data_IF_601090924841
#
_entry.id   IF_601090924841
#
_cell.length_a   1.000
_cell.length_b   1.000
_cell.length_c   1.000
_cell.angle_alpha   90.00
_cell.angle_beta   90.00
_cell.angle_gamma   90.00
#
_symmetry.space_group_name_H-M   'P 1'
#
loop_
_entity.id
_entity.type
_entity.pdbx_description
1 polymer ?
#
# COMPACT_ATOMS: atom_id res chain seq x y z
N UNK A 1 21.40 15.56 24.61
CA UNK A 1 20.52 14.58 23.36
C UNK A 1 18.98 15.31 23.46
N UNK A 2 18.62 15.83 24.78
CA UNK A 2 17.33 16.53 24.96
C UNK A 2 17.13 17.65 23.88
N UNK A 3 18.23 18.39 23.50
CA UNK A 3 18.39 19.65 22.82
C UNK A 3 17.85 19.19 21.46
N UNK A 4 18.58 18.00 21.06
CA UNK A 4 18.96 18.33 19.58
C UNK A 4 16.89 17.31 19.32
N UNK A 5 16.74 16.35 20.75
CA UNK A 5 15.30 15.87 20.04
C UNK A 5 14.27 16.52 20.19
N UNK A 6 14.65 17.56 21.17
CA UNK A 6 13.35 19.07 20.73
C UNK A 6 13.16 19.72 19.78
N UNK A 7 14.86 20.45 19.33
CA UNK A 7 15.34 21.20 17.91
C UNK A 7 14.48 20.45 16.64
N UNK A 8 14.59 19.05 16.41
CA UNK A 8 14.13 17.92 15.62
C UNK A 8 12.53 18.49 15.52
N UNK A 9 11.89 17.88 17.14
CA UNK A 9 10.70 17.85 17.15
C UNK A 9 10.04 19.08 16.46
N UNK A 10 10.85 20.40 17.11
CA UNK A 10 9.96 21.91 16.66
C UNK A 10 9.84 22.14 15.08
N UNK A 11 11.25 21.75 14.35
CA UNK A 11 11.36 21.80 12.88
C UNK A 11 10.38 20.87 12.34
N UNK A 12 10.09 19.76 12.85
CA UNK A 12 8.85 18.76 12.04
C UNK A 12 7.62 19.29 12.47
N UNK A 13 7.23 19.98 13.45
CA UNK A 13 5.97 20.62 13.54
C UNK A 13 5.49 21.86 12.93
N UNK A 14 6.83 22.30 12.65
CA UNK A 14 6.73 23.32 11.75
C UNK A 14 6.47 23.28 10.27
N UNK A 15 7.45 22.50 10.01
CA UNK A 15 7.15 21.84 8.39
C UNK A 15 5.43 21.27 8.17
N UNK A 16 5.31 20.56 9.07
CA UNK A 16 3.63 20.26 9.06
C UNK A 16 2.88 21.37 9.04
N UNK A 17 2.82 22.18 10.05
CA UNK A 17 2.16 23.48 9.86
C UNK A 17 1.79 23.87 8.54
N UNK A 18 3.45 24.56 7.85
CA UNK A 18 3.50 24.79 6.34
C UNK A 18 2.80 24.01 5.72
N UNK A 19 2.95 22.79 5.39
CA UNK A 19 2.16 22.14 4.19
C UNK A 19 0.71 21.92 4.79
N UNK A 20 0.20 22.21 5.89
CA UNK A 20 -1.36 22.34 6.30
C UNK A 20 -1.68 23.79 5.62
N UNK A 21 -1.10 24.28 5.61
CA UNK A 21 -1.43 25.81 5.21
C UNK A 21 -1.15 25.89 3.91
N UNK A 22 -0.44 25.58 3.01
CA UNK A 22 -0.46 25.60 1.39
C UNK A 22 -1.24 24.40 1.47
N UNK A 23 -1.76 23.14 1.68
CA UNK A 23 -3.41 22.47 1.60
C UNK A 23 -4.28 23.28 1.55
N UNK A 24 -4.83 23.93 2.72
CA UNK A 24 -5.84 24.79 2.35
C UNK A 24 -5.97 25.93 1.75
N UNK A 25 -4.54 26.77 1.62
CA UNK A 25 -4.48 27.98 1.06
C UNK A 25 -5.53 27.16 -0.81
N UNK A 26 -4.73 26.11 -1.11
CA UNK A 26 -5.17 25.64 -2.31
C UNK A 26 -6.20 25.24 -2.35
N UNK A 27 -7.29 24.67 -1.64
CA UNK A 27 -8.63 24.25 -1.21
C UNK A 27 -9.08 25.23 -1.01
N UNK A 28 -8.81 26.29 -0.39
CA UNK A 28 -10.10 26.85 -0.98
C UNK A 28 -9.89 28.18 -1.90
N UNK A 29 -8.47 27.89 -2.69
CA UNK A 29 -8.40 28.63 -4.16
C UNK A 29 -9.78 27.79 -5.08
N UNK A 30 -9.53 26.34 -4.92
CA UNK A 30 -10.58 25.70 -5.86
C UNK A 30 -11.74 26.30 -5.50
N UNK A 31 -12.41 26.27 -4.03
CA UNK A 31 -13.45 26.28 -3.71
C UNK A 31 -14.07 27.24 -4.47
N UNK A 32 -13.60 29.05 -4.45
CA UNK A 32 -13.95 30.35 -5.36
C UNK A 32 -13.94 29.79 -6.23
N UNK A 33 -13.43 29.16 -7.00
CA UNK A 33 -13.48 29.43 -8.24
C UNK A 33 -15.01 28.87 -9.10
N UNK A 34 -15.38 29.79 -9.83
CA UNK A 34 -16.57 29.55 -10.66
C UNK A 34 -16.62 28.29 -11.15
N UNK A 35 -18.20 27.59 -10.94
CA UNK A 35 -18.29 25.87 -11.25
C UNK A 35 -18.27 25.47 -12.60
N UNK A 36 -17.81 26.62 -13.71
CA UNK A 36 -17.13 25.75 -15.09
C UNK A 36 -15.90 25.60 -14.72
N UNK A 37 -15.36 26.91 -14.02
CA UNK A 37 -13.92 26.35 -13.89
C UNK A 37 -13.10 25.24 -13.28
N UNK A 38 -14.03 24.64 -12.46
CA UNK A 38 -14.11 23.88 -11.13
C UNK A 38 -14.08 22.43 -12.13
N UNK A 39 -14.78 22.53 -12.66
CA UNK A 39 -15.33 21.10 -13.21
C UNK A 39 -13.99 20.84 -14.59
N UNK A 40 -13.60 22.47 -15.02
CA UNK A 40 -12.51 21.96 -16.29
C UNK A 40 -11.80 21.75 -15.60
N UNK A 41 -10.96 22.39 -14.46
CA UNK A 41 -9.89 21.75 -13.90
C UNK A 41 -10.10 20.07 -13.56
N UNK A 42 -10.97 19.64 -13.40
CA UNK A 42 -11.09 18.28 -12.68
C UNK A 42 -11.37 17.07 -13.89
N UNK A 43 -11.85 18.44 -15.35
CA UNK A 43 -11.69 17.12 -16.17
C UNK A 43 -10.09 16.91 -16.65
N UNK A 44 -9.35 18.30 -16.49
CA UNK A 44 -7.81 18.27 -16.86
C UNK A 44 -7.01 17.20 -15.89
N UNK A 45 -7.34 17.24 -14.22
CA UNK A 45 -6.77 16.44 -13.44
C UNK A 45 -6.66 15.04 -14.15
N UNK A 46 -7.80 14.15 -14.66
CA UNK A 46 -8.22 12.82 -15.02
C UNK A 46 -7.08 12.32 -15.89
N UNK A 47 -6.95 12.80 -16.55
CA UNK A 47 -5.92 12.40 -17.76
C UNK A 47 -4.41 12.79 -17.19
N UNK A 48 -4.05 13.71 -16.68
CA UNK A 48 -3.13 14.02 -16.04
C UNK A 48 -2.43 12.89 -15.01
N UNK A 49 -3.34 12.49 -13.81
CA UNK A 49 -3.50 11.61 -13.27
C UNK A 49 -2.79 10.04 -13.77
N UNK A 50 -4.09 9.74 -14.42
CA UNK A 50 -3.83 8.53 -15.49
C UNK A 50 -1.86 8.25 -16.18
N UNK A 51 -2.37 9.40 -16.73
CA UNK A 51 -0.59 9.73 -17.41
C UNK A 51 0.66 9.28 -16.63
N UNK A 52 0.39 9.60 -15.66
CA UNK A 52 1.81 9.99 -14.79
C UNK A 52 1.83 8.66 -13.77
N UNK A 53 0.41 7.80 -13.46
CA UNK A 53 0.41 6.27 -13.36
C UNK A 53 1.07 5.20 -14.15
N UNK A 54 0.43 5.59 -15.67
CA UNK A 54 0.91 4.29 -16.62
C UNK A 54 2.23 4.89 -17.24
N UNK A 55 2.61 6.14 -16.54
CA UNK A 55 4.24 6.08 -16.66
C UNK A 55 4.55 6.70 -18.22
N UNK A 56 3.35 7.44 -19.03
CA UNK A 56 3.17 7.50 -20.53
C UNK A 56 4.69 9.08 -20.53
N UNK A 57 5.23 9.10 -22.12
CA UNK A 57 6.19 9.26 -22.01
C UNK A 57 6.34 10.66 -22.34
N UNK A 58 4.92 11.77 -22.27
CA UNK A 58 4.35 13.28 -22.39
C UNK A 58 2.80 13.26 -22.28
N UNK A 59 2.76 14.14 -21.48
CA UNK A 59 1.17 14.36 -21.42
C UNK A 59 0.41 15.83 -21.68
N UNK A 60 -0.32 16.46 -22.08
CA UNK A 60 -0.47 17.84 -22.61
C UNK A 60 -2.00 18.23 -22.05
N UNK A 61 -2.22 18.97 -21.22
CA UNK A 61 -3.01 19.57 -20.03
C UNK A 61 -3.01 21.27 -20.57
N UNK A 62 -4.36 21.69 -20.49
CA UNK A 62 -4.80 23.11 -20.37
C UNK A 62 -4.89 23.81 -18.96
N UNK A 63 -4.72 25.36 -19.41
CA UNK A 63 -5.04 25.69 -18.46
C UNK A 63 -6.47 26.82 -18.66
N UNK A 64 -6.98 27.07 -17.33
CA UNK A 64 -8.47 27.34 -17.53
C UNK A 64 -8.39 29.10 -18.35
N UNK A 65 -9.43 29.67 -19.18
CA UNK A 65 -9.31 30.93 -19.56
C UNK A 65 -9.58 31.90 -19.01
N UNK A 66 -10.02 31.83 -17.77
CA UNK A 66 -10.05 32.70 -16.61
C UNK A 66 -9.84 31.91 -15.19
N UNK A 67 -9.05 32.68 -14.29
CA UNK A 67 -8.99 32.04 -12.49
C UNK A 67 -9.94 33.35 -11.88
N UNK A 68 -9.60 33.15 -10.74
CA UNK A 68 -10.05 33.72 -9.61
C UNK A 68 -8.77 33.23 -8.49
N UNK A 69 -7.55 34.44 -8.35
CA UNK A 69 -6.73 34.16 -7.76
C UNK A 69 -6.70 35.16 -6.29
N UNK A 70 -7.70 35.74 -5.82
CA UNK A 70 -7.63 35.78 -4.70
C UNK A 70 -8.58 35.15 -3.05
N UNK A 71 -8.79 35.35 -2.46
CA UNK A 71 -9.40 34.90 -1.33
C UNK A 71 -10.27 36.15 -0.74
N UNK A 72 -9.68 37.05 -0.43
CA UNK A 72 -10.08 38.33 0.79
C UNK A 72 -11.30 38.87 -0.14
N UNK A 73 -12.00 38.28 -1.11
CA UNK A 73 -13.46 38.76 -1.38
C UNK A 73 -13.96 37.69 -2.50
N UNK A 74 -14.77 35.84 -1.95
CA UNK A 74 -15.13 35.03 -2.81
C UNK A 74 -16.04 35.56 -3.64
N UNK A 75 -16.64 36.54 -2.96
CA UNK A 75 -17.94 37.47 -3.48
C UNK A 75 -17.82 38.42 -4.60
N UNK A 76 -16.71 38.96 -4.65
CA UNK A 76 -16.14 40.03 -5.34
C UNK A 76 -15.09 39.94 -6.25
N UNK A 77 -14.50 38.71 -6.08
CA UNK A 77 -13.19 38.79 -6.87
C UNK A 77 -13.48 38.32 -8.16
N UNK A 78 -13.06 38.91 -9.01
CA UNK A 78 -13.17 39.53 -10.47
C UNK A 78 -11.91 38.42 -11.21
N UNK A 79 -12.66 37.18 -11.85
CA UNK A 79 -11.47 36.75 -12.59
C UNK A 79 -10.79 36.35 -13.79
N UNK A 80 -9.04 36.68 -13.56
CA UNK A 80 -8.01 37.19 -14.25
C UNK A 80 -7.94 36.58 -15.57
N UNK A 81 -7.79 36.79 -16.76
CA UNK A 81 -7.52 36.17 -17.99
C UNK A 81 -6.19 35.64 -17.65
N UNK A 82 -6.24 34.75 -18.40
CA UNK A 82 -4.98 33.90 -18.59
C UNK A 82 -4.45 34.09 -20.43
N UNK A 83 -3.16 34.49 -20.13
CA UNK A 83 -2.89 34.61 -21.77
C UNK A 83 -2.72 33.28 -22.36
N UNK A 84 -3.21 33.93 -24.05
CA UNK A 84 -3.14 32.46 -24.60
C UNK A 84 -2.44 31.96 -24.85
N UNK A 85 -0.89 32.40 -24.82
CA UNK A 85 0.23 31.84 -25.31
C UNK A 85 0.57 30.51 -24.03
N UNK A 86 0.23 30.41 -22.79
CA UNK A 86 0.27 29.62 -22.14
C UNK A 86 -1.35 28.68 -21.51
N UNK A 87 -2.31 28.75 -22.57
CA UNK A 87 -3.43 28.05 -22.08
C UNK A 87 -3.12 26.68 -22.61
N UNK A 88 -2.47 26.30 -23.34
CA UNK A 88 -1.70 24.78 -24.09
C UNK A 88 -0.19 24.66 -23.56
N UNK A 89 -0.16 23.81 -22.23
CA UNK A 89 1.04 22.87 -21.83
C UNK A 89 1.38 21.56 -22.07
N UNK A 90 2.24 21.41 -22.35
CA UNK A 90 3.38 20.11 -22.14
C UNK A 90 3.91 19.72 -21.70
N UNK A 91 4.06 18.78 -20.86
CA UNK A 91 5.43 18.35 -19.83
C UNK A 91 5.88 17.17 -20.36
N UNK A 92 7.02 16.63 -20.32
CA UNK A 92 7.77 15.58 -20.62
C UNK A 92 8.11 15.83 -22.30
N UNK A 93 8.09 14.72 -23.39
CA UNK A 93 8.56 14.91 -24.45
C UNK A 93 9.96 13.97 -24.88
N UNK A 94 10.57 14.16 -26.47
CA UNK A 94 11.45 13.56 -26.68
C UNK A 94 12.59 13.48 -26.30
N UNK A 95 13.19 14.70 -25.60
CA UNK A 95 14.55 15.26 -24.56
C UNK A 95 14.54 14.82 -23.39
N UNK A 96 13.64 14.37 -22.81
CA UNK A 96 12.83 14.01 -21.36
C UNK A 96 13.32 11.83 -21.67
N UNK A 97 12.92 11.21 -22.63
CA UNK A 97 12.97 10.23 -22.93
C UNK A 97 14.87 9.92 -22.94
N UNK A 98 15.69 11.00 -23.59
CA UNK A 98 16.74 10.61 -23.73
C UNK A 98 17.66 10.85 -22.55
N UNK A 99 17.09 11.82 -21.68
CA UNK A 99 17.44 11.71 -20.34
C UNK A 99 16.93 11.06 -19.04
N UNK A 100 16.00 10.21 -20.23
CA UNK A 100 15.36 9.10 -18.74
C UNK A 100 14.65 9.97 -17.69
N UNK A 101 14.04 10.77 -17.83
CA UNK A 101 13.40 11.93 -17.03
C UNK A 101 12.13 10.82 -17.33
N UNK A 102 11.94 10.62 -15.71
CA UNK A 102 10.17 10.05 -15.89
C UNK A 102 8.83 11.23 -15.60
N UNK A 103 7.90 10.87 -16.57
CA UNK A 103 6.70 12.06 -16.65
C UNK A 103 6.53 12.76 -15.31
N UNK A 104 6.57 12.01 -14.20
CA UNK A 104 6.29 12.74 -13.09
C UNK A 104 6.71 13.72 -12.81
N UNK A 105 8.16 13.65 -12.96
CA UNK A 105 9.20 14.57 -12.23
C UNK A 105 9.12 15.63 -13.57
N UNK A 106 8.99 15.21 -14.77
CA UNK A 106 8.92 16.47 -15.70
C UNK A 106 7.27 17.20 -15.76
N UNK A 107 6.20 16.44 -14.92
CA UNK A 107 5.31 17.26 -14.68
C UNK A 107 5.21 18.23 -13.81
N UNK A 108 5.93 17.96 -12.55
CA UNK A 108 6.43 18.17 -11.05
C UNK A 108 7.25 20.07 -11.58
N UNK A 109 8.26 19.67 -12.33
CA UNK A 109 8.82 20.57 -12.96
C UNK A 109 8.20 21.36 -13.54
N UNK A 110 7.64 21.39 -14.70
CA UNK A 110 6.88 21.95 -15.82
C UNK A 110 5.88 23.06 -14.43
N UNK A 111 5.04 22.74 -13.75
CA UNK A 111 3.82 23.01 -12.73
C UNK A 111 4.86 24.09 -12.14
N UNK A 112 5.67 23.53 -11.44
CA UNK A 112 6.69 24.59 -10.32
C UNK A 112 7.05 25.99 -11.71
N UNK A 113 7.87 25.76 -12.72
CA UNK A 113 7.53 26.76 -13.45
C UNK A 113 7.28 27.96 -13.78
N UNK A 114 5.57 27.04 -13.90
CA UNK A 114 4.67 28.03 -14.35
C UNK A 114 3.97 28.59 -13.27
N UNK A 115 4.34 27.90 -11.56
CA UNK A 115 3.79 28.48 -10.55
C UNK A 115 4.80 29.50 -10.00
N UNK A 116 5.97 29.75 -10.31
CA UNK A 116 7.05 30.57 -10.05
C UNK A 116 6.73 31.50 -11.26
N UNK A 117 5.59 31.86 -12.54
CA UNK A 117 5.13 32.58 -13.16
C UNK A 117 5.25 34.48 -12.49
N UNK A 118 5.34 35.34 -12.66
CA UNK A 118 5.29 37.00 -12.28
C UNK A 118 4.04 37.20 -13.13
N UNK A 119 3.29 36.41 -13.43
CA UNK A 119 1.62 36.54 -13.74
C UNK A 119 0.91 35.61 -13.26
N UNK A 120 0.30 36.21 -11.85
CA UNK A 120 -0.56 35.62 -11.18
C UNK A 120 -1.61 34.83 -11.92
N UNK A 121 -1.91 34.92 -12.46
CA UNK A 121 -3.59 33.95 -13.29
C UNK A 121 -2.49 32.74 -13.80
N UNK A 122 -1.16 32.71 -14.60
CA UNK A 122 -1.01 31.27 -14.72
C UNK A 122 -0.41 30.55 -13.52
N UNK A 123 0.44 31.16 -12.44
CA UNK A 123 0.75 30.63 -11.48
C UNK A 123 -0.04 30.10 -10.41
N UNK A 124 -1.47 30.86 -10.50
CA UNK A 124 -2.78 30.10 -9.56
C UNK A 124 -3.09 28.75 -10.26
N UNK A 125 -3.64 29.35 -11.85
CA UNK A 125 -3.64 27.76 -12.83
C UNK A 125 -2.74 26.84 -12.40
N UNK A 126 -1.79 26.84 -12.58
CA UNK A 126 -0.89 25.74 -12.33
C UNK A 126 -0.99 25.26 -10.93
N UNK A 127 -1.07 25.91 -9.91
CA UNK A 127 -1.53 25.49 -8.48
C UNK A 127 -2.35 25.01 -8.24
N UNK A 128 -3.51 24.96 -8.87
CA UNK A 128 -4.68 24.67 -8.74
C UNK A 128 -4.75 23.09 -10.07
N UNK A 129 -4.20 23.23 -11.21
CA UNK A 129 -3.82 22.03 -11.77
C UNK A 129 -3.39 21.10 -11.06
N UNK A 130 -2.52 21.27 -10.32
CA UNK A 130 -1.26 20.06 -9.26
C UNK A 130 -2.38 19.88 -8.24
N UNK A 131 -3.44 20.75 -7.47
CA UNK A 131 -4.19 20.41 -6.98
C UNK A 131 -5.03 19.54 -7.03
N UNK A 132 -5.88 20.01 -8.09
CA UNK A 132 -6.67 18.63 -8.56
C UNK A 132 -6.20 17.69 -8.95
N UNK A 133 -5.48 17.83 -9.82
CA UNK A 133 -4.76 16.02 -9.72
C UNK A 133 -4.15 15.27 -8.93
N UNK A 134 -3.47 15.75 -7.76
CA UNK A 134 -3.37 15.20 -6.93
C UNK A 134 -5.00 14.63 -5.56
N UNK A 135 -5.79 16.03 -5.76
CA UNK A 135 -6.87 15.71 -5.01
C UNK A 135 -7.72 14.55 -5.97
N UNK A 136 -7.94 14.41 -7.34
CA UNK A 136 -8.62 13.18 -8.33
C UNK A 136 -7.55 12.05 -7.75
N UNK A 137 -6.38 11.97 -8.01
CA UNK A 137 -5.59 10.85 -7.40
C UNK A 137 -6.06 10.17 -5.72
N UNK A 138 -6.16 10.96 -4.97
CA UNK A 138 -6.43 10.49 -3.61
C UNK A 138 -8.42 10.21 -3.50
N UNK A 139 -9.03 10.97 -3.99
CA UNK A 139 -10.49 11.10 -3.60
C UNK A 139 -11.05 10.44 -4.96
N UNK A 140 -10.84 10.43 -6.39
CA UNK A 140 -11.06 9.73 -6.99
C UNK A 140 -10.74 8.38 -7.65
N UNK A 141 -9.67 7.92 -7.91
CA UNK A 141 -9.04 6.85 -8.07
C UNK A 141 -8.19 5.67 -6.88
N UNK A 142 -8.86 5.79 -5.89
CA UNK A 142 -8.91 4.92 -4.74
C UNK A 142 -10.05 5.03 -3.84
N UNK A 143 -10.46 3.21 -3.49
CA UNK A 143 -11.68 3.63 -2.72
C UNK A 143 -11.42 4.23 -1.28
N UNK A 144 -12.96 4.53 -1.13
CA UNK A 144 -13.26 4.93 0.31
C UNK A 144 -13.62 3.45 0.96
N UNK A 145 -12.74 3.46 2.00
CA UNK A 145 -12.44 1.79 3.17
C UNK A 145 -13.17 2.63 4.15
N UNK A 146 -13.10 1.63 5.37
CA UNK A 146 -13.71 1.92 6.73
C UNK A 146 -12.52 2.59 7.44
N UNK A 147 -12.87 3.20 8.47
CA UNK A 147 -12.33 4.43 9.39
C UNK A 147 -11.71 2.93 10.06
N UNK A 148 -10.04 2.92 10.61
CA UNK A 148 -9.27 1.21 11.25
C UNK A 148 -8.72 2.13 11.62
N UNK A 149 -8.56 1.47 12.93
CA UNK A 149 -7.18 1.75 13.93
C UNK A 149 -6.49 0.69 13.90
N UNK A 150 -5.16 0.88 13.71
CA UNK A 150 -4.40 -0.03 13.73
C UNK A 150 -3.38 0.43 15.21
N UNK A 151 -3.01 -1.13 15.56
CA UNK A 151 -2.23 -0.73 16.85
C UNK A 151 -0.32 -1.59 16.05
N UNK A 152 0.57 -1.09 16.94
CA UNK A 152 2.07 -1.30 16.50
C UNK A 152 1.97 -2.60 17.40
N UNK A 153 2.45 -3.78 17.10
CA UNK A 153 3.04 -4.82 17.42
C UNK A 153 3.94 -4.52 18.26
N UNK A 154 4.32 -4.87 19.47
CA UNK A 154 5.33 -4.53 20.62
C UNK A 154 7.23 -4.84 19.53
N UNK A 155 7.77 -4.15 19.55
CA UNK A 155 9.29 -4.04 18.57
C UNK A 155 8.66 -4.23 17.22
N UNK A 156 7.82 -3.36 16.82
CA UNK A 156 7.45 -3.25 15.38
C UNK A 156 7.45 -1.59 15.00
N UNK A 157 7.23 -0.96 13.76
CA UNK A 157 7.61 0.27 13.67
C UNK A 157 5.83 0.42 12.55
N UNK A 158 5.57 -0.36 12.28
CA UNK A 158 4.22 -0.48 11.18
C UNK A 158 3.44 -0.95 12.21
N UNK A 159 2.43 0.05 12.32
CA UNK A 159 0.86 -0.28 13.21
C UNK A 159 -0.06 -1.06 11.84
N UNK A 160 -0.03 -2.24 12.02
CA UNK A 160 -0.74 -3.44 11.52
C UNK A 160 -1.92 -4.93 11.81
N UNK A 161 -1.96 -4.43 13.52
CA UNK A 161 -2.60 -4.86 14.23
C UNK A 161 -3.88 -4.32 14.00
N UNK A 162 -5.12 -4.90 13.34
CA UNK A 162 -6.71 -3.72 13.82
C UNK A 162 -6.85 -3.88 15.00
N UNK A 163 -7.52 -2.87 15.63
CA UNK A 163 -7.85 -2.91 16.65
C UNK A 163 -9.59 -3.42 16.06
N UNK A 164 -10.22 -3.97 16.60
CA UNK A 164 -11.43 -4.50 17.04
C UNK A 164 -12.42 -3.91 17.24
N UNK A 165 -13.39 -2.79 16.65
CA UNK A 165 -14.31 -2.09 17.11
C UNK A 165 -15.80 -3.13 17.66
N UNK A 166 -15.75 -3.93 18.75
CA UNK A 166 -17.03 -4.78 19.30
C UNK A 166 -18.31 -4.39 18.72
N UNK A 167 -17.90 -2.99 18.60
CA UNK A 167 -19.57 -2.15 18.54
C UNK A 167 -19.77 -1.63 16.69
N UNK A 168 -19.34 -2.20 15.78
CA UNK A 168 -19.40 -2.12 14.28
C UNK A 168 -20.89 -2.91 14.38
N UNK A 169 -21.94 -2.59 13.72
CA UNK A 169 -24.02 -2.80 14.05
C UNK A 169 -23.10 -4.00 13.13
N UNK A 170 -23.86 -5.25 12.97
CA UNK A 170 -24.34 -6.11 11.63
C UNK A 170 -25.02 -5.16 10.80
N UNK A 171 -24.69 -5.03 9.79
CA UNK A 171 -25.72 -4.17 8.79
C UNK A 171 -26.65 -4.87 8.53
N UNK A 172 -28.31 -4.67 8.40
CA UNK A 172 -29.01 -5.70 7.75
C UNK A 172 -28.88 -6.36 6.99
N UNK A 173 -28.15 -5.97 5.85
CA UNK A 173 -28.48 -6.76 4.91
C UNK A 173 -26.82 -8.04 5.01
N UNK A 174 -26.67 -8.58 6.11
CA UNK A 174 -26.02 -9.44 6.23
C UNK A 174 -26.10 -10.05 8.00
N UNK A 175 -27.82 -10.41 8.47
CA UNK A 175 -28.07 -11.19 8.89
C UNK A 175 -28.20 -13.06 7.76
N UNK A 176 -27.64 -13.98 8.58
CA UNK A 176 -27.62 -15.01 8.50
C UNK A 176 -28.62 -15.93 7.46
N UNK A 177 -29.68 -15.31 6.66
CA UNK A 177 -30.54 -15.70 6.20
C UNK A 177 -31.38 -14.88 5.39
N UNK A 178 -30.15 -15.17 4.04
CA UNK A 178 -31.05 -14.79 2.64
C UNK A 178 -29.68 -14.71 1.66
N UNK A 179 -29.32 -16.95 1.18
CA UNK A 179 -29.26 -16.36 0.35
C UNK A 179 -29.92 -16.56 -0.71
N UNK A 180 -30.40 -15.56 -1.46
CA UNK A 180 -31.22 -15.47 -2.44
C UNK A 180 -31.01 -14.58 -3.71
N UNK A 181 -30.70 -15.29 -4.47
CA UNK A 181 -29.75 -14.83 -6.10
C UNK A 181 -31.40 -14.03 -6.63
N UNK A 182 -31.47 -12.88 -6.76
CA UNK A 182 -31.94 -11.97 -7.81
C UNK A 182 -30.88 -11.72 -9.10
N UNK A 183 -31.28 -12.04 -9.91
CA UNK A 183 -30.94 -11.58 -10.79
C UNK A 183 -31.53 -10.08 -11.58
N UNK A 184 -30.75 -9.12 -11.29
CA UNK A 184 -31.47 -7.15 -12.02
C UNK A 184 -30.77 -6.55 -12.04
N UNK A 185 -29.95 -6.61 -12.79
CA UNK A 185 -29.04 -4.99 -13.60
C UNK A 185 -27.71 -5.06 -13.35
N UNK A 186 -26.86 -5.36 -14.34
CA UNK A 186 -25.68 -4.99 -14.33
C UNK A 186 -25.24 -4.26 -13.84
N UNK A 187 -24.42 -3.74 -12.80
CA UNK A 187 -23.47 -2.19 -13.67
C UNK A 187 -22.12 -2.72 -13.91
N UNK A 188 -22.01 -2.21 -15.46
CA UNK A 188 -20.87 -2.26 -16.03
C UNK A 188 -19.83 -1.56 -15.26
N UNK A 189 -18.50 -2.53 -14.89
CA UNK A 189 -17.12 -1.63 -14.73
C UNK A 189 -16.45 -2.64 -13.22
N UNK A 190 -17.37 -3.53 -13.10
CA UNK A 190 -16.59 -4.00 -11.28
C UNK A 190 -17.03 -5.70 -11.59
N UNK A 191 -15.62 -5.87 -11.52
CA UNK A 191 -15.90 -7.78 -11.29
C UNK A 191 -16.40 -7.91 -9.86
N UNK A 192 -17.34 -8.44 -10.42
CA UNK A 192 -18.27 -9.32 -8.99
C UNK A 192 -17.31 -10.40 -7.95
N UNK A 193 -16.62 -10.36 -7.17
CA UNK A 193 -16.47 -10.83 -6.34
C UNK A 193 -16.52 -10.91 -5.12
N UNK A 194 -17.77 -11.63 -4.89
CA UNK A 194 -18.31 -12.81 -3.74
C UNK A 194 -17.21 -12.95 -3.22
N UNK A 195 -17.07 -12.57 -2.34
CA UNK A 195 -15.83 -13.26 -0.88
C UNK A 195 -17.20 -13.40 -0.41
N UNK A 196 -16.59 -14.35 0.68
CA UNK A 196 -17.67 -14.83 1.86
C UNK A 196 -17.14 -14.22 2.69
N UNK A 197 -18.16 -13.13 3.42
CA UNK A 197 -17.64 -11.99 4.26
C UNK A 197 -17.50 -12.84 5.53
N UNK A 198 -16.33 -12.95 6.11
CA UNK A 198 -16.04 -13.31 7.50
C UNK A 198 -15.95 -12.06 8.40
N UNK A 199 -16.29 -12.49 9.77
CA UNK A 199 -16.76 -11.42 10.80
C UNK A 199 -15.11 -10.87 10.78
N UNK A 200 -14.29 -11.51 10.93
CA UNK A 200 -12.57 -10.71 10.93
C UNK A 200 -12.45 -9.93 9.64
N UNK A 201 -12.62 -10.13 8.15
CA UNK A 201 -12.43 -8.84 7.53
C UNK A 201 -13.28 -7.68 8.04
N UNK A 202 -14.10 -7.38 8.91
CA UNK A 202 -14.94 -6.27 9.30
C UNK A 202 -13.87 -5.39 9.81
N UNK A 203 -12.94 -6.12 10.63
CA UNK A 203 -11.26 -4.87 11.25
C UNK A 203 -11.10 -4.59 10.00
N UNK A 204 -10.75 -4.62 9.09
CA UNK A 204 -9.68 -4.29 7.76
C UNK A 204 -10.13 -2.88 7.44
N UNK A 205 -9.51 -1.83 6.54
CA UNK A 205 -9.73 -0.70 5.75
C UNK A 205 -10.66 -1.27 4.42
N UNK A 206 -10.18 -2.72 3.91
CA UNK A 206 -11.15 -3.03 2.75
C UNK A 206 -11.63 -4.52 3.03
N UNK A 207 -12.61 -4.88 3.21
CA UNK A 207 -13.11 -6.54 4.01
C UNK A 207 -12.82 -6.87 2.70
N UNK A 208 -13.27 -6.44 1.64
CA UNK A 208 -12.88 -7.44 0.13
C UNK A 208 -11.01 -7.67 -0.37
N UNK A 209 -10.48 -7.36 0.83
CA UNK A 209 -9.04 -7.39 0.23
C UNK A 209 -8.56 -8.49 1.72
N UNK A 210 -9.43 -8.61 2.20
CA UNK A 210 -8.81 -9.84 3.33
C UNK A 210 -8.85 -11.31 2.66
N UNK A 211 -7.95 -11.87 2.16
CA UNK A 211 -7.52 -13.14 1.83
C UNK A 211 -7.08 -14.07 2.90
N UNK A 212 -6.54 -13.62 4.47
CA UNK A 212 -6.54 -14.37 5.14
C UNK A 212 -6.84 -14.30 6.77
N UNK A 213 -7.60 -15.57 7.28
CA UNK A 213 -8.02 -15.21 8.56
C UNK A 213 -6.95 -14.96 9.85
N UNK A 214 -7.58 -14.69 10.78
CA UNK A 214 -7.05 -14.55 12.19
C UNK A 214 -6.04 -15.90 12.85
N UNK A 215 -5.97 -17.30 11.60
CA UNK A 215 -5.24 -18.30 11.96
C UNK A 215 -4.46 -18.63 10.96
N UNK A 216 -4.34 -17.34 10.09
CA UNK A 216 -3.61 -17.12 8.93
C UNK A 216 -4.59 -18.65 7.62
N UNK A 217 -5.60 -19.02 8.21
CA UNK A 217 -6.86 -19.65 6.99
C UNK A 217 -6.78 -18.99 5.67
N UNK A 218 -6.69 -19.65 4.23
CA UNK A 218 -7.05 -18.93 3.40
C UNK A 218 -8.17 -18.93 3.08
N UNK A 219 -9.01 -17.49 3.02
CA UNK A 219 -10.28 -17.19 3.02
C UNK A 219 -10.87 -16.96 1.38
N UNK A 220 -10.10 -16.91 0.51
CA UNK A 220 -10.02 -16.91 -0.82
C UNK A 220 -9.62 -18.16 -1.37
N UNK A 221 -10.31 -17.87 -2.64
CA UNK A 221 -10.32 -19.14 -3.47
C UNK A 221 -8.80 -19.95 -3.75
N UNK A 222 -7.74 -18.81 -4.02
CA UNK A 222 -6.64 -19.41 -4.25
C UNK A 222 -5.86 -18.21 -3.87
N UNK A 223 -4.43 -19.33 -3.70
CA UNK A 223 -3.33 -18.10 -3.32
C UNK A 223 -3.35 -17.13 -4.71
N UNK A 224 -3.09 -17.29 -5.50
CA UNK A 224 -2.87 -16.86 -6.05
C UNK A 224 -4.09 -15.40 -6.23
N UNK A 225 -5.27 -15.57 -5.96
CA UNK A 225 -6.27 -14.61 -5.67
C UNK A 225 -5.85 -13.32 -4.47
N UNK A 226 -5.21 -14.31 -3.46
CA UNK A 226 -4.48 -13.82 -2.50
C UNK A 226 -3.58 -12.57 -2.61
N UNK A 227 -2.52 -13.04 -3.75
CA UNK A 227 -1.43 -12.28 -4.25
C UNK A 227 -1.77 -11.42 -4.94
N UNK A 228 -3.20 -11.07 -6.13
CA UNK A 228 -3.53 -10.22 -6.46
C UNK A 228 -4.44 -9.22 -5.23
N UNK A 229 -4.42 -9.61 -4.52
CA UNK A 229 -4.97 -7.98 -3.50
C UNK A 229 -3.93 -7.84 -3.45
N UNK A 230 -2.67 -8.54 -2.42
CA UNK A 230 -1.31 -7.82 -2.08
C UNK A 230 -1.37 -6.95 -3.19
N UNK A 231 -1.34 -7.41 -4.60
CA UNK A 231 -0.79 -6.73 -5.38
C UNK A 231 -1.51 -5.27 -6.13
N UNK A 232 -2.83 -5.46 -5.61
CA UNK A 232 -3.63 -4.32 -5.67
C UNK A 232 -3.68 -3.03 -4.50
N UNK A 233 -2.99 -4.02 -3.46
CA UNK A 233 -2.86 -2.73 -2.28
C UNK A 233 -1.49 -1.72 -2.58
N UNK A 234 -0.50 -2.72 -3.08
CA UNK A 234 0.67 -2.33 -3.58
C UNK A 234 0.82 -0.76 -4.47
N UNK A 235 -0.52 -1.38 -5.64
CA UNK A 235 -0.65 -0.29 -6.49
C UNK A 235 -1.34 0.78 -5.89
N UNK A 236 -2.22 1.16 -4.92
CA UNK A 236 -3.00 1.79 -4.30
C UNK A 236 -1.97 2.50 -3.82
N UNK A 237 -1.04 2.38 -2.62
CA UNK A 237 0.32 3.37 -2.10
C UNK A 237 0.65 3.77 -3.11
N UNK A 238 1.35 3.20 -4.67
CA UNK A 238 1.79 3.77 -5.33
C UNK A 238 1.18 4.95 -6.16
N UNK A 239 -0.21 4.98 -6.18
CA UNK A 239 -1.06 6.05 -6.22
C UNK A 239 -1.10 7.51 -5.02
N UNK A 240 -0.84 7.06 -3.67
CA UNK A 240 -0.70 7.84 -3.10
C UNK A 240 0.66 8.34 -3.07
N UNK A 241 1.64 7.49 -2.74
CA UNK A 241 3.00 8.08 -3.44
C UNK A 241 3.39 9.20 -4.56
N UNK A 242 2.71 8.91 -5.59
CA UNK A 242 2.80 9.71 -6.65
C UNK A 242 1.89 11.12 -6.27
N UNK A 243 1.07 11.15 -6.09
CA UNK A 243 0.55 12.53 -5.16
C UNK A 243 1.39 13.05 -4.22
N UNK A 244 1.95 12.78 -3.26
CA UNK A 244 2.85 12.90 -2.59
C UNK A 244 4.07 14.02 -3.17
N UNK A 245 4.84 12.80 -4.18
CA UNK A 245 5.80 13.00 -5.07
C UNK A 245 5.22 14.65 -6.10
N UNK A 246 4.10 14.90 -6.54
CA UNK A 246 3.65 15.76 -7.29
C UNK A 246 3.09 17.18 -6.35
N UNK A 247 2.25 17.12 -5.20
CA UNK A 247 2.17 17.58 -4.17
C UNK A 247 2.38 17.43 -2.91
N UNK A 248 3.27 17.69 -2.07
CA UNK A 248 3.85 17.16 -0.94
C UNK A 248 2.87 18.04 -0.14
N UNK A 249 2.29 18.76 -0.09
CA UNK A 249 0.94 19.35 1.07
C UNK A 249 -0.11 18.57 1.15
N UNK A 250 -0.13 17.52 -0.16
CA UNK A 250 -1.08 16.51 0.21
C UNK A 250 -1.33 15.75 1.27
N UNK A 251 -0.37 15.54 2.00
CA UNK A 251 -0.15 14.82 3.14
C UNK A 251 -0.62 15.67 4.52
N UNK A 252 -1.23 17.06 4.05
CA UNK A 252 -2.43 17.52 5.16
C UNK A 252 -3.82 17.01 5.14
N UNK A 253 -3.84 16.74 3.78
CA UNK A 253 -5.66 16.09 3.86
C UNK A 253 -5.93 14.74 4.52
N UNK A 254 -7.06 14.75 5.64
CA UNK A 254 -7.59 13.79 6.27
C UNK A 254 -7.76 12.59 5.97
N UNK A 255 -8.13 12.77 4.54
CA UNK A 255 -8.74 11.36 3.62
C UNK A 255 -7.38 10.71 3.48
N UNK A 256 -6.70 11.47 2.42
CA UNK A 256 -5.32 10.83 2.64
C UNK A 256 -4.04 9.98 3.46
N UNK A 257 -4.58 11.03 4.85
CA UNK A 257 -3.77 10.27 6.13
C UNK A 257 -4.76 8.94 5.98
N UNK A 258 -5.67 8.54 6.17
CA UNK A 258 -6.74 7.96 6.46
C UNK A 258 -6.85 6.75 5.40
N UNK A 259 -6.72 6.91 4.12
CA UNK A 259 -6.65 6.16 3.30
C UNK A 259 -4.75 5.15 3.21
N UNK A 260 -4.03 5.68 3.90
CA UNK A 260 -2.68 5.79 3.74
C UNK A 260 -2.31 4.71 4.92
N UNK A 261 -2.81 5.44 6.04
CA UNK A 261 -3.24 4.57 7.26
C UNK A 261 -3.02 3.06 7.08
N UNK A 262 -4.55 3.14 6.79
CA UNK A 262 -5.85 1.85 6.37
C UNK A 262 -4.94 1.02 5.77
N UNK A 263 -4.55 1.84 4.35
CA UNK A 263 -3.99 0.44 3.43
C UNK A 263 -2.49 -0.01 3.93
N UNK A 264 -1.65 0.97 4.34
CA UNK A 264 -0.76 0.20 4.86
C UNK A 264 -0.77 -1.30 6.18
N UNK A 265 -1.36 -0.73 7.03
CA UNK A 265 -1.63 -1.48 7.81
C UNK A 265 -2.52 -2.78 7.45
N UNK A 266 -3.56 -3.09 6.91
CA UNK A 266 -3.67 -3.85 5.89
C UNK A 266 -3.14 -5.06 5.15
N UNK A 267 -1.81 -4.13 4.41
CA UNK A 267 -1.12 -4.82 3.40
C UNK A 267 0.01 -5.09 3.91
N UNK A 268 0.42 -4.44 4.66
CA UNK A 268 1.89 -5.10 6.06
C UNK A 268 0.77 -6.73 6.54
N UNK A 269 -0.16 -6.54 6.84
CA UNK A 269 -0.88 -7.86 8.03
C UNK A 269 -0.88 -8.82 6.67
N UNK A 270 -1.72 -8.47 5.83
CA UNK A 270 -2.06 -10.16 4.50
C UNK A 270 -0.75 -10.44 4.11
N UNK A 271 0.40 -9.31 3.63
CA UNK A 271 1.54 -9.56 2.75
C UNK A 271 2.00 -10.92 4.27
N UNK A 272 2.36 -10.81 5.43
CA UNK A 272 3.07 -11.53 6.25
C UNK A 272 2.16 -12.37 7.06
N UNK A 273 0.38 -12.80 6.33
CA UNK A 273 -0.08 -13.77 6.58
C UNK A 273 0.03 -14.71 5.84
N UNK A 274 -0.04 -14.09 4.06
CA UNK A 274 0.47 -14.61 3.11
C UNK A 274 2.23 -15.78 3.16
N UNK A 275 3.07 -14.99 3.63
CA UNK A 275 3.94 -15.75 4.02
C UNK A 275 4.15 -16.80 5.29
N UNK A 276 3.47 -16.35 5.96
CA UNK A 276 3.47 -17.53 7.33
C UNK A 276 2.11 -18.63 5.97
N UNK A 277 1.11 -18.53 5.66
CA UNK A 277 0.61 -19.96 4.87
C UNK A 277 1.75 -20.24 4.19
N UNK A 278 2.06 -19.84 2.94
CA UNK A 278 3.39 -20.36 2.14
C UNK A 278 4.23 -21.52 3.04
N UNK A 279 4.67 -20.86 4.12
CA UNK A 279 5.64 -21.43 5.00
C UNK A 279 5.10 -23.01 5.44
N UNK A 280 3.60 -22.94 6.23
CA UNK A 280 2.82 -23.78 6.18
C UNK A 280 2.61 -25.13 5.20
N UNK A 281 3.02 -24.26 3.88
CA UNK A 281 2.58 -25.26 2.73
C UNK A 281 3.95 -26.31 2.14
N UNK A 282 4.72 -25.25 2.83
CA UNK A 282 6.60 -25.78 2.52
C UNK A 282 6.16 -27.05 3.69
N UNK A 283 5.98 -26.58 4.85
CA UNK A 283 6.36 -28.24 6.14
C UNK A 283 5.74 -29.09 5.40
N UNK A 284 4.30 -28.86 4.94
CA UNK A 284 3.16 -29.71 4.88
C UNK A 284 3.78 -30.25 3.53
N UNK A 285 4.76 -30.06 2.66
CA UNK A 285 5.25 -30.51 1.17
C UNK A 285 6.23 -31.09 1.74
N UNK A 286 7.20 -30.93 2.98
CA UNK A 286 8.23 -31.37 3.30
C UNK A 286 7.54 -33.22 3.56
N UNK A 287 6.60 -32.68 5.01
CA UNK A 287 6.31 -34.00 5.98
C UNK A 287 5.82 -35.02 4.45
N UNK A 288 5.14 -34.75 3.63
CA UNK A 288 4.36 -35.85 2.56
C UNK A 288 6.07 -36.10 1.70
N UNK A 289 6.88 -35.55 1.59
CA UNK A 289 8.13 -35.96 0.89
C UNK A 289 8.54 -36.85 1.41
N UNK A 290 8.86 -36.56 2.88
CA UNK A 290 9.28 -37.12 3.69
C UNK A 290 8.78 -39.00 3.99
N UNK A 291 7.63 -39.21 4.33
CA UNK A 291 6.92 -40.12 3.77
C UNK A 291 7.14 -41.15 2.91
N UNK A 292 6.55 -40.00 1.69
CA UNK A 292 7.26 -41.33 0.41
C UNK A 292 8.89 -41.16 0.11
N UNK A 293 9.48 -40.96 0.96
CA UNK A 293 11.05 -41.52 0.96
C UNK A 293 11.72 -40.54 -0.43
N UNK A 294 11.31 -39.32 -0.58
CA UNK A 294 11.21 -38.79 -2.10
C UNK A 294 12.31 -37.33 -1.15
N UNK A 295 13.12 -37.82 -0.42
CA UNK A 295 13.66 -36.70 -0.14
C UNK A 295 15.53 -36.69 -0.03
N UNK A 296 15.89 -37.90 -0.10
CA UNK A 296 16.89 -38.67 -0.29
C UNK A 296 18.02 -38.26 -1.08
N UNK A 297 18.20 -37.08 -1.55
CA UNK A 297 18.76 -36.38 -2.76
C UNK A 297 19.07 -34.89 -2.58
N UNK A 298 18.87 -34.42 -1.09
CA UNK A 298 19.22 -33.27 -1.14
C UNK A 298 18.03 -32.35 -0.97
N UNK A 299 17.96 -31.26 -0.11
CA UNK A 299 16.88 -30.03 0.13
C UNK A 299 17.17 -28.53 -0.09
N UNK A 300 16.85 -27.73 -0.44
CA UNK A 300 16.66 -26.89 -0.32
C UNK A 300 15.53 -26.41 -0.34
N UNK A 301 15.47 -24.96 0.23
CA UNK A 301 13.95 -24.74 0.87
C UNK A 301 13.94 -22.76 0.36
N UNK A 302 13.02 -22.28 -0.19
CA UNK A 302 13.07 -20.74 -0.87
C UNK A 302 11.93 -20.58 0.13
N UNK A 303 12.10 -19.99 1.25
CA UNK A 303 10.61 -19.72 2.63
C UNK A 303 10.37 -18.01 2.41
N UNK A 304 9.37 -17.82 2.05
CA UNK A 304 8.43 -16.43 1.68
C UNK A 304 8.58 -15.87 2.98
N UNK A 305 8.77 -14.45 2.80
CA UNK A 305 8.69 -13.25 3.71
C UNK A 305 8.23 -11.88 2.89
N UNK A 306 6.93 -11.61 3.73
CA UNK A 306 6.84 -10.22 3.61
C UNK A 306 7.79 -9.14 4.20
N UNK A 307 8.86 -8.00 3.33
CA UNK A 307 9.84 -7.45 3.50
C UNK A 307 9.09 -5.77 3.88
N UNK A 308 8.57 -5.42 5.46
CA UNK A 308 7.71 -4.59 5.55
C UNK A 308 8.72 -2.98 5.00
N UNK A 309 9.75 -3.12 4.80
CA UNK A 309 10.16 -1.95 4.19
C UNK A 309 10.10 -1.80 2.59
N UNK A 310 10.02 -3.04 1.97
CA UNK A 310 10.15 -3.15 0.52
C UNK A 310 8.18 -3.12 -0.23
N UNK A 311 7.54 -3.59 0.94
CA UNK A 311 6.14 -3.57 0.75
C UNK A 311 5.79 -4.92 -0.16
N UNK A 312 6.64 -5.83 0.12
CA UNK A 312 6.15 -6.61 -1.01
C UNK A 312 7.13 -8.17 -0.36
N UNK A 313 6.84 -9.20 -1.32
CA UNK A 313 6.96 -10.75 -0.79
C UNK A 313 8.66 -10.73 -1.11
N UNK A 314 9.38 -11.44 -0.38
CA UNK A 314 11.22 -11.70 -0.95
C UNK A 314 11.01 -13.63 -0.25
N UNK A 315 12.18 -13.73 -0.84
CA UNK A 315 12.55 -15.44 -0.82
C UNK A 315 13.92 -14.79 0.12
N UNK A 316 13.91 -15.78 0.83
CA UNK A 316 15.20 -16.87 1.67
C UNK A 316 15.52 -17.81 1.34
N UNK A 317 16.90 -18.09 0.72
CA UNK A 317 16.92 -19.30 -0.16
C UNK A 317 17.94 -19.83 1.47
N UNK A 318 17.50 -21.37 1.64
CA UNK A 318 18.19 -22.19 3.17
C UNK A 318 18.17 -23.44 2.26
N UNK A 319 19.66 -23.74 2.43
CA UNK A 319 20.38 -24.96 1.93
C UNK A 319 20.24 -25.92 3.46
N UNK A 320 18.82 -26.93 3.45
CA UNK A 320 19.12 -27.80 4.10
C UNK A 320 19.48 -29.29 4.36
N UNK A 321 20.18 -29.68 3.21
CA UNK A 321 20.98 -30.87 2.76
C UNK A 321 21.05 -30.40 0.97
N UNK A 322 22.56 -30.52 1.27
CA UNK A 322 23.27 -30.24 -0.19
C UNK A 322 22.97 -31.37 -1.19
N UNK A 323 22.92 -31.05 -2.43
CA UNK A 323 22.67 -32.41 -3.29
C UNK A 323 23.62 -33.76 -3.27
N UNK A 324 23.34 -34.63 -3.03
CA UNK A 324 23.88 -35.48 -3.01
C UNK A 324 23.06 -37.15 -2.35
N UNK A 325 23.55 -38.12 -2.31
CA UNK A 325 22.76 -39.56 -1.18
C UNK A 325 22.86 -39.79 -0.11
N UNK A 326 21.91 -38.21 0.23
CA UNK A 326 22.25 -38.04 1.96
C UNK A 326 20.97 -38.48 2.92
N UNK A 327 20.64 -39.56 3.58
CA UNK A 327 18.76 -39.66 4.04
C UNK A 327 18.87 -38.63 4.73
N UNK A 328 17.48 -38.47 4.22
CA UNK A 328 16.16 -37.63 4.96
C UNK A 328 16.45 -37.61 6.03
N UNK A 329 16.50 -36.59 7.62
CA UNK A 329 16.18 -36.86 8.97
C UNK A 329 15.65 -35.64 9.09
N UNK A 330 14.27 -35.35 9.63
CA UNK A 330 14.12 -34.03 10.48
C UNK A 330 15.07 -32.79 10.90
N UNK A 331 15.56 -33.73 12.22
CA UNK A 331 16.59 -32.97 12.48
C UNK A 331 17.76 -32.10 11.45
N UNK A 332 18.03 -32.19 10.19
CA UNK A 332 18.50 -31.60 9.60
C UNK A 332 17.47 -30.71 9.07
N UNK A 333 16.32 -29.84 9.05
CA UNK A 333 15.52 -29.03 9.39
C UNK A 333 15.84 -27.91 10.02
N UNK A 334 15.43 -28.65 11.39
CA UNK A 334 15.63 -28.01 12.69
C UNK A 334 16.97 -26.97 12.96
N UNK A 335 18.53 -28.12 12.30
CA UNK A 335 19.47 -27.21 12.19
C UNK A 335 19.68 -26.59 11.45
N UNK A 336 19.09 -26.38 10.08
CA UNK A 336 19.09 -25.61 9.38
C UNK A 336 18.30 -24.24 9.39
N UNK A 337 17.13 -24.30 9.91
CA UNK A 337 16.59 -23.30 10.58
C UNK A 337 17.45 -22.30 11.66
N UNK A 338 17.72 -23.17 12.63
CA UNK A 338 18.76 -22.77 13.90
C UNK A 338 19.71 -21.62 13.35
N UNK A 339 20.18 -22.13 12.55
CA UNK A 339 22.16 -21.69 11.40
C UNK A 339 21.18 -20.47 10.91
N UNK A 340 20.05 -20.19 10.21
CA UNK A 340 19.39 -19.33 9.60
C UNK A 340 19.15 -18.29 10.57
N UNK A 341 18.13 -18.50 11.48
CA UNK A 341 18.03 -17.81 12.63
C UNK A 341 18.89 -16.92 13.29
N UNK A 342 20.07 -17.32 13.60
CA UNK A 342 21.26 -16.75 13.94
C UNK A 342 22.00 -15.82 12.95
N UNK A 343 21.82 -15.93 11.90
CA UNK A 343 22.48 -15.11 10.48
C UNK A 343 21.24 -14.19 10.54
N UNK A 344 19.88 -13.94 10.36
CA UNK A 344 19.06 -13.08 10.23
C UNK A 344 18.65 -12.51 11.31
N UNK A 345 19.01 -12.78 12.18
CA UNK A 345 19.25 -12.28 14.26
C UNK A 345 20.14 -10.85 13.77
N UNK A 346 21.60 -11.59 13.64
CA UNK A 346 22.45 -10.53 13.15
C UNK A 346 22.15 -9.40 12.17
N UNK A 347 21.55 -9.63 10.80
CA UNK A 347 21.46 -9.12 9.65
C UNK A 347 20.81 -7.52 9.76
N UNK A 348 21.88 -6.43 10.01
CA UNK A 348 21.10 -5.12 9.91
C UNK A 348 20.97 -4.50 9.03
N UNK A 349 20.58 -5.06 8.04
CA UNK A 349 19.99 -4.85 6.37
C UNK A 349 18.46 -4.91 6.55
N UNK A 350 18.20 -6.01 6.95
CA UNK A 350 16.29 -5.88 7.63
C UNK A 350 16.27 -5.06 8.62
N UNK A 351 15.20 -4.46 8.12
CA UNK A 351 14.52 -3.54 9.31
C UNK A 351 13.89 -4.73 11.11
N UNK A 352 14.06 -3.87 12.00
CA UNK A 352 13.94 -4.36 12.99
C UNK A 352 12.54 -5.08 12.96
N UNK A 353 11.43 -5.18 12.14
CA UNK A 353 9.92 -5.57 11.40
C UNK A 353 9.86 -6.96 11.29
N UNK A 354 10.64 -6.58 9.82
CA UNK A 354 10.76 -7.65 8.85
C UNK A 354 11.68 -8.66 9.56
N UNK A 355 12.63 -8.27 10.11
CA UNK A 355 13.63 -9.91 10.92
C UNK A 355 12.53 -10.11 11.74
N UNK A 356 11.94 -9.89 12.91
CA UNK A 356 11.09 -10.23 13.68
C UNK A 356 10.32 -11.53 13.07
N UNK A 357 10.02 -10.92 11.93
CA UNK A 357 8.77 -11.74 11.28
C UNK A 357 9.53 -13.18 10.74
N UNK A 358 10.76 -12.75 9.91
CA UNK A 358 10.88 -13.66 9.25
C UNK A 358 11.76 -14.62 10.34
N UNK A 359 11.89 -14.14 10.98
CA UNK A 359 12.51 -15.45 12.54
C UNK A 359 11.51 -16.23 13.38
N UNK A 360 9.84 -15.45 12.97
CA UNK A 360 9.05 -15.80 13.47
C UNK A 360 8.57 -17.71 12.39
N UNK A 361 8.93 -17.00 10.87
CA UNK A 361 8.51 -18.16 10.50
C UNK A 361 9.71 -19.43 9.96
N UNK A 362 11.05 -18.82 10.22
CA UNK A 362 12.24 -19.79 10.80
C UNK A 362 11.74 -20.65 12.11
N UNK A 363 11.38 -20.14 13.13
CA UNK A 363 10.97 -21.00 13.96
C UNK A 363 9.80 -21.76 13.74
N UNK A 364 8.46 -20.86 13.27
CA UNK A 364 7.10 -22.60 12.72
C UNK A 364 8.04 -23.51 11.85
N UNK A 365 9.14 -23.10 11.15
CA UNK A 365 9.81 -24.45 10.35
C UNK A 365 10.21 -25.41 11.45
N UNK A 366 10.97 -24.60 12.19
CA UNK A 366 11.91 -25.44 13.10
C UNK A 366 10.96 -26.36 14.46
N UNK A 367 10.16 -25.77 14.58
CA UNK A 367 9.05 -26.58 15.60
C UNK A 367 8.25 -27.51 15.53
N UNK A 368 7.87 -27.70 13.28
CA UNK A 368 7.34 -28.28 13.13
C UNK A 368 8.05 -29.57 12.63
N UNK A 369 9.63 -29.51 12.70
CA UNK A 369 10.04 -30.79 13.04
C UNK A 369 11.35 -31.31 14.00
N UNK A 370 11.07 -30.02 15.38
CA UNK A 370 11.91 -30.50 16.42
C UNK A 370 10.63 -31.64 16.90
N UNK A 371 11.28 -32.88 17.35
CA UNK A 371 10.67 -34.39 17.26
C UNK A 371 10.70 -34.54 18.77
N UNK A 372 10.05 -33.31 19.52
CA UNK A 372 9.94 -33.21 21.32
C UNK A 372 8.60 -33.19 21.77
N UNK A 373 7.84 -32.82 20.25
CA UNK A 373 6.17 -33.19 20.08
C UNK A 373 5.77 -34.24 19.39
N UNK A 374 6.29 -34.96 18.64
CA UNK A 374 5.67 -36.14 19.04
C UNK A 374 6.43 -37.67 19.44
N UNK A 375 7.04 -37.29 20.46
CA UNK A 375 7.99 -38.64 20.64
C UNK A 375 7.09 -39.20 22.19
N UNK A 376 5.87 -38.30 22.53
CA UNK A 376 5.29 -38.57 24.15
C UNK A 376 4.15 -39.93 23.69
N UNK A 377 3.35 -39.63 22.21
CA UNK A 377 2.82 -40.83 22.00
C UNK A 377 2.84 -42.10 21.16
N UNK A 378 4.48 -42.20 21.37
CA UNK A 378 4.76 -43.67 20.99
C UNK A 378 5.54 -44.41 22.11
N UNK A 379 5.34 -43.72 23.19
CA UNK A 379 5.98 -44.32 24.42
C UNK A 379 5.16 -44.67 25.58
N UNK A 380 3.85 -44.82 25.49
CA UNK A 380 2.61 -45.04 26.32
C UNK A 380 2.11 -46.27 25.88
N UNK A 381 2.55 -47.21 25.42
CA UNK A 381 2.25 -48.69 25.46
C UNK A 381 3.45 -49.51 24.85
N UNK A 382 3.98 -49.79 26.46
CA UNK A 382 4.71 -50.68 26.86
C UNK A 382 3.64 -51.98 28.00
#
# INVERSE_FOLDING_TARGET
MDKQLKINSDTADAARSQLRQEYETQQALMRVQPTIVQRFLETQARPLAGAVLQKLPQVQFKLPDRVVCDLESAEKAKPLPVPTEFREQMAGGLVGRLMRTDLRAALHQRLVELEESPDKAIAVSAGLIRYTTVAHMVHGMLPAGRSVSYVTAQGEEIPSIPVGDELAPESAITAKTDAIVEEGQGETGRGELIVPYVPAARRFYLPQWVAFGDRDELLVNSVQEAEAHIASMQRFLDVLHAAVRLAPYIIADDEYQQKRYGMLGQLVNQGRALARYETGEIIRTINRRADAQDLNRGLSLSLPFFDDQALEMKVHDIEVIPAGRIMFVPAFVVRAARMEEAKVAQDTRLSPSTRKHLLAELKMLEQAFDSSSGSEQALGKI
#
